data_IF_052126871265
#
_entry.id   IF_052126871265
#
_cell.length_a   1.000
_cell.length_b   1.000
_cell.length_c   1.000
_cell.angle_alpha   90.00
_cell.angle_beta   90.00
_cell.angle_gamma   90.00
#
_symmetry.space_group_name_H-M   'P 1'
#
loop_
_entity.id
_entity.type
_entity.pdbx_description
1 polymer ?
#
# COMPACT_ATOMS: atom_id res chain seq x y z
N UNK A 1 -26.18 3.33 22.12
CA UNK A 1 -25.13 3.32 20.59
C UNK A 1 -25.80 3.70 19.38
N UNK A 2 -24.98 4.56 18.41
CA UNK A 2 -25.85 5.12 17.71
C UNK A 2 -25.16 3.67 16.59
N UNK A 3 -25.95 2.93 15.88
CA UNK A 3 -25.81 2.26 14.79
C UNK A 3 -25.76 2.56 13.28
N UNK A 4 -24.53 3.86 12.98
CA UNK A 4 -24.72 4.33 11.61
C UNK A 4 -24.89 3.14 10.59
N UNK A 5 -25.85 3.80 9.51
CA UNK A 5 -25.84 3.45 8.20
C UNK A 5 -24.03 3.17 7.43
N UNK A 6 -23.29 4.38 7.91
CA UNK A 6 -22.43 4.84 6.77
C UNK A 6 -21.23 4.97 7.61
N UNK A 7 -20.24 4.44 7.36
CA UNK A 7 -19.13 5.22 8.15
C UNK A 7 -17.82 5.59 7.24
N UNK A 8 -17.38 6.59 7.54
CA UNK A 8 -16.29 7.00 6.85
C UNK A 8 -14.66 6.74 7.68
N UNK A 9 -13.94 5.99 6.68
CA UNK A 9 -12.74 6.45 7.15
C UNK A 9 -11.55 6.78 6.00
N UNK A 10 -10.51 8.09 6.63
CA UNK A 10 -9.81 8.57 6.32
C UNK A 10 -8.27 8.27 6.45
N UNK A 11 -7.49 7.44 5.36
CA UNK A 11 -6.36 7.16 5.38
C UNK A 11 -6.31 6.36 6.90
N UNK A 12 -7.08 5.46 6.87
CA UNK A 12 -7.15 5.07 8.65
C UNK A 12 -5.49 3.83 9.12
N UNK A 13 -4.75 3.85 8.33
CA UNK A 13 -3.75 2.65 8.40
C UNK A 13 -2.72 3.87 8.54
N UNK A 14 -2.58 4.96 7.89
CA UNK A 14 -1.76 5.99 7.89
C UNK A 14 -0.53 6.42 8.92
N UNK A 15 0.77 6.71 9.19
CA UNK A 15 1.03 7.01 10.19
C UNK A 15 1.84 5.48 11.45
N UNK A 16 0.93 4.40 10.97
CA UNK A 16 1.06 3.26 11.77
C UNK A 16 2.04 2.11 11.42
N UNK A 17 2.43 1.32 12.40
CA UNK A 17 3.27 0.33 12.32
C UNK A 17 2.21 -0.85 11.20
N UNK A 18 2.93 -2.46 10.94
CA UNK A 18 2.25 -2.92 10.16
C UNK A 18 1.44 -3.39 11.19
N UNK A 19 1.88 -3.96 12.26
CA UNK A 19 1.26 -4.73 12.96
C UNK A 19 -0.36 -3.94 13.90
N UNK A 20 -0.13 -2.48 13.99
CA UNK A 20 -1.62 -1.79 14.21
C UNK A 20 -2.31 -1.82 13.13
N UNK A 21 -1.48 -1.44 11.51
CA UNK A 21 -2.44 -1.46 10.32
C UNK A 21 -3.40 -2.79 10.05
N UNK A 22 -3.04 -3.59 10.13
CA UNK A 22 -3.64 -5.26 10.64
C UNK A 22 -4.42 -5.01 11.71
N UNK A 23 -4.52 -4.37 12.64
CA UNK A 23 -5.34 -4.42 13.69
C UNK A 23 -7.09 -3.18 13.11
N UNK A 24 -6.47 -2.27 12.53
CA UNK A 24 -7.39 -1.28 11.80
C UNK A 24 -8.02 -2.56 10.87
N UNK A 25 -7.42 -2.84 9.71
CA UNK A 25 -8.37 -3.66 9.07
C UNK A 25 -8.83 -4.59 9.56
N UNK A 26 -8.66 -5.52 10.73
CA UNK A 26 -10.01 -6.11 11.00
C UNK A 26 -10.90 -5.87 11.78
N UNK A 27 -10.84 -4.37 12.54
CA UNK A 27 -11.94 -3.59 13.01
C UNK A 27 -12.40 -3.36 11.40
N UNK A 28 -12.24 -2.16 10.45
CA UNK A 28 -12.73 -2.55 9.41
C UNK A 28 -14.09 -3.49 9.11
N UNK A 29 -13.15 -4.63 9.04
CA UNK A 29 -13.87 -5.74 7.93
C UNK A 29 -14.85 -6.04 9.56
N UNK A 30 -15.08 -6.40 10.63
CA UNK A 30 -15.96 -6.75 11.83
C UNK A 30 -16.82 -5.13 11.81
N UNK A 31 -16.95 -4.06 11.50
CA UNK A 31 -17.60 -3.40 11.33
C UNK A 31 -18.56 -3.58 9.66
N UNK A 32 -18.09 -3.75 8.38
CA UNK A 32 -18.51 -4.74 7.53
C UNK A 32 -19.63 -5.41 7.58
N UNK A 33 -19.14 -6.46 8.86
CA UNK A 33 -19.72 -7.45 8.50
C UNK A 33 -21.50 -7.33 9.29
N UNK A 34 -21.40 -6.28 9.68
CA UNK A 34 -22.55 -5.49 10.69
C UNK A 34 -23.36 -5.60 9.32
N UNK A 35 -25.11 -5.96 8.80
CA UNK A 35 -26.28 -5.98 8.34
C UNK A 35 -26.35 -4.44 8.43
N UNK A 36 -26.69 -3.65 6.98
CA UNK A 36 -27.21 -2.59 6.92
C UNK A 36 -25.92 -1.20 6.73
N UNK A 37 -24.22 -1.61 7.18
CA UNK A 37 -23.74 -0.29 7.22
C UNK A 37 -22.71 -0.19 5.77
N UNK A 38 -22.74 0.85 5.03
CA UNK A 38 -21.91 1.02 4.19
C UNK A 38 -20.42 1.66 4.84
N UNK A 39 -19.47 0.95 4.38
CA UNK A 39 -18.11 1.27 4.67
C UNK A 39 -17.21 1.98 3.15
N UNK A 40 -17.36 3.50 3.36
CA UNK A 40 -16.27 4.16 2.39
C UNK A 40 -14.98 3.95 3.06
N UNK A 41 -14.17 3.58 2.50
CA UNK A 41 -12.67 3.89 2.95
C UNK A 41 -12.02 4.89 1.79
N UNK A 42 -11.39 6.12 2.10
CA UNK A 42 -10.23 6.98 1.63
C UNK A 42 -8.71 6.27 1.98
N UNK A 43 -7.71 5.76 0.96
CA UNK A 43 -6.41 5.63 1.28
C UNK A 43 -5.87 5.78 0.01
N UNK A 44 -4.54 6.10 -0.19
CA UNK A 44 -3.76 5.99 -1.48
C UNK A 44 -3.27 4.18 -1.33
N UNK A 45 -3.70 3.34 -0.01
CA UNK A 45 -2.63 1.74 0.10
C UNK A 45 -3.56 0.74 -0.54
N UNK A 46 -2.77 0.62 -1.61
CA UNK A 46 -3.06 -0.72 -2.03
C UNK A 46 -3.36 -2.08 -1.66
N UNK A 47 -2.25 -2.37 -0.80
CA UNK A 47 -3.03 -3.22 0.59
C UNK A 47 -4.09 -3.50 0.71
N UNK A 48 -4.53 -2.22 1.77
CA UNK A 48 -5.85 -1.63 2.59
C UNK A 48 -7.01 -2.40 1.23
N UNK A 49 -6.72 -1.06 -0.09
CA UNK A 49 -7.80 -1.36 -1.04
C UNK A 49 -8.49 -2.97 -1.23
N UNK A 50 -7.26 -3.79 -1.67
CA UNK A 50 -7.56 -5.09 -1.84
C UNK A 50 -7.96 -6.08 -0.94
N UNK A 51 -7.74 -5.78 0.50
CA UNK A 51 -8.01 -6.27 2.17
C UNK A 51 -9.59 -6.31 2.09
N UNK A 52 -10.22 -4.88 2.21
CA UNK A 52 -11.23 -4.58 2.66
C UNK A 52 -12.50 -3.61 1.93
N UNK A 53 -12.10 -3.73 0.87
CA UNK A 53 -12.72 -3.45 -0.20
C UNK A 53 -13.77 -4.49 -1.62
N UNK A 54 -15.33 -4.21 -1.24
CA UNK A 54 -15.46 -4.80 -2.14
C UNK A 54 -15.96 -4.19 -3.71
N UNK A 55 -15.87 -2.78 -3.39
CA UNK A 55 -15.55 -2.12 -4.77
C UNK A 55 -14.74 -1.05 -4.53
N UNK A 56 -13.87 -0.82 -5.72
CA UNK A 56 -13.02 0.19 -5.66
C UNK A 56 -12.86 1.37 -6.79
N UNK A 57 -12.99 2.97 -6.15
CA UNK A 57 -13.44 3.87 -7.28
C UNK A 57 -11.44 4.56 -6.99
N UNK A 58 -11.22 4.34 -8.62
CA UNK A 58 -9.76 5.19 -8.50
C UNK A 58 -9.73 6.74 -9.03
N UNK A 59 -9.43 7.50 -8.15
CA UNK A 59 -9.15 9.17 -8.46
C UNK A 59 -8.04 9.69 -9.12
N UNK A 60 -8.05 10.34 -10.52
CA UNK A 60 -6.88 10.79 -11.14
C UNK A 60 -6.56 12.14 -10.58
N UNK A 61 -5.75 12.68 -10.27
CA UNK A 61 -5.26 14.14 -10.04
C UNK A 61 -5.51 15.00 -11.04
N UNK A 62 -6.61 16.22 -10.65
CA UNK A 62 -7.41 17.31 -11.42
C UNK A 62 -6.63 17.84 -12.50
N UNK A 63 -5.13 18.06 -11.68
CA UNK A 63 -3.90 18.65 -12.15
C UNK A 63 -3.43 18.41 -13.64
N UNK A 64 -3.55 17.15 -14.23
CA UNK A 64 -3.51 16.16 -14.51
C UNK A 64 -4.08 15.48 -15.76
N UNK A 65 -5.70 15.91 -15.54
CA UNK A 65 -6.70 15.59 -16.71
C UNK A 65 -6.75 16.87 -17.85
N UNK A 66 -6.91 15.93 -19.06
CA UNK A 66 -7.23 16.94 -20.09
C UNK A 66 -8.63 17.38 -20.01
N UNK A 67 -9.14 18.63 -20.75
CA UNK A 67 -10.53 19.23 -20.48
C UNK A 67 -11.55 17.97 -21.03
N UNK A 68 -12.57 17.68 -20.22
CA UNK A 68 -13.72 17.10 -20.94
C UNK A 68 -13.07 15.51 -20.00
N UNK A 69 -11.95 15.12 -19.43
CA UNK A 69 -12.16 13.83 -18.94
C UNK A 69 -12.47 13.92 -17.63
N UNK A 70 -12.91 12.70 -17.40
CA UNK A 70 -13.58 12.29 -16.03
C UNK A 70 -12.18 11.71 -14.89
N UNK A 71 -12.11 12.47 -13.93
CA UNK A 71 -11.51 12.06 -12.81
C UNK A 71 -11.65 10.95 -12.06
N UNK A 72 -12.54 10.17 -12.39
CA UNK A 72 -12.79 8.60 -11.97
C UNK A 72 -12.44 7.89 -13.25
N UNK A 73 -10.84 7.16 -12.85
CA UNK A 73 -10.27 6.82 -14.15
C UNK A 73 -10.45 4.85 -13.99
N UNK A 74 -10.76 4.49 -12.68
CA UNK A 74 -11.38 3.16 -12.42
C UNK A 74 -12.85 2.65 -11.31
N UNK A 75 -13.44 2.60 -11.93
CA UNK A 75 -14.67 1.74 -10.73
C UNK A 75 -14.78 -0.12 -11.23
N UNK A 76 -14.81 -0.61 -10.13
CA UNK A 76 -14.65 -2.58 -10.35
C UNK A 76 -14.21 -3.02 -8.98
N UNK A 77 -14.30 -4.47 -9.16
CA UNK A 77 -13.52 -4.90 -7.84
C UNK A 77 -12.14 -5.04 -7.84
N UNK A 78 -11.48 -5.26 -6.19
CA UNK A 78 -10.28 -5.48 -6.76
C UNK A 78 -9.09 -6.39 -7.43
N UNK A 79 -9.74 -7.43 -7.97
CA UNK A 79 -9.66 -8.42 -9.18
C UNK A 79 -9.55 -7.84 -10.67
N UNK A 80 -10.68 -7.15 -10.45
CA UNK A 80 -10.58 -6.19 -11.84
C UNK A 80 -9.70 -4.79 -11.97
N UNK A 81 -9.47 -4.21 -10.76
CA UNK A 81 -8.33 -3.38 -10.47
C UNK A 81 -6.88 -4.28 -11.32
N UNK A 82 -6.60 -5.38 -10.99
CA UNK A 82 -5.28 -6.02 -11.05
C UNK A 82 -5.53 -6.10 -12.98
N UNK A 83 -6.27 -6.62 -13.24
CA UNK A 83 -6.75 -6.59 -14.86
C UNK A 83 -6.62 -5.47 -15.52
N UNK A 84 -6.84 -4.33 -14.95
CA UNK A 84 -7.09 -3.00 -15.52
C UNK A 84 -5.85 -2.79 -16.80
N UNK A 85 -6.53 -2.49 -18.31
CA UNK A 85 -5.27 -2.44 -19.34
C UNK A 85 -5.18 -0.51 -19.23
N UNK A 86 -5.79 -0.03 -18.29
CA UNK A 86 -5.39 1.76 -18.53
C UNK A 86 -4.14 1.94 -18.06
N UNK A 87 -3.26 2.77 -18.81
CA UNK A 87 -2.19 3.04 -18.36
C UNK A 87 -1.85 3.28 -16.72
N UNK A 88 -2.85 4.26 -16.85
CA UNK A 88 -2.62 5.49 -15.65
C UNK A 88 -3.00 4.27 -14.00
N UNK A 89 -4.26 3.48 -14.46
CA UNK A 89 -4.31 2.29 -13.28
C UNK A 89 -3.05 1.81 -13.28
N UNK A 90 -2.79 0.91 -14.02
CA UNK A 90 -1.25 0.28 -14.18
C UNK A 90 -0.24 0.76 -13.63
N UNK A 91 -0.21 2.07 -13.58
CA UNK A 91 1.31 2.46 -13.62
C UNK A 91 0.95 3.25 -11.70
N UNK A 92 -0.11 2.94 -11.27
CA UNK A 92 -0.03 3.29 -9.62
C UNK A 92 -0.35 2.28 -9.19
N UNK A 93 -1.01 0.72 -9.65
CA UNK A 93 -0.96 -0.14 -9.40
C UNK A 93 1.07 -0.71 -9.09
N UNK A 94 1.57 -0.66 -10.34
CA UNK A 94 3.27 -1.55 -10.58
C UNK A 94 3.75 -0.15 -10.03
N UNK A 95 3.25 0.76 -9.73
CA UNK A 95 4.15 1.83 -9.36
C UNK A 95 5.01 1.90 -7.50
N UNK A 96 3.81 1.17 -7.21
CA UNK A 96 4.16 0.68 -5.27
C UNK A 96 4.72 -0.11 -5.71
N UNK A 97 4.37 -1.44 -6.46
CA UNK A 97 5.33 -2.71 -6.48
C UNK A 97 7.05 -2.68 -6.98
N UNK A 98 6.74 -1.35 -8.18
CA UNK A 98 8.27 -1.30 -8.30
C UNK A 98 9.09 -0.18 -7.79
N UNK A 99 8.33 0.26 -6.48
CA UNK A 99 9.13 0.48 -5.42
C UNK A 99 9.56 -0.07 -4.21
N UNK A 100 8.97 -0.73 -3.95
CA UNK A 100 8.95 -2.04 -2.94
C UNK A 100 9.91 -2.83 -3.89
N UNK A 101 10.33 -3.45 -4.54
CA UNK A 101 11.54 -4.02 -5.40
C UNK A 101 12.62 -3.04 -5.29
N UNK A 102 12.75 -2.03 -5.77
CA UNK A 102 13.96 -1.59 -5.68
C UNK A 102 14.26 -0.86 -4.17
N UNK A 103 13.50 -1.05 -2.97
CA UNK A 103 13.86 -0.79 -1.92
C UNK A 103 14.51 -2.16 -1.31
N UNK A 104 13.96 -3.42 -1.78
CA UNK A 104 14.89 -4.86 -1.55
C UNK A 104 15.73 -5.05 -2.18
N UNK A 105 16.16 -4.37 -3.44
CA UNK A 105 17.27 -4.55 -4.31
C UNK A 105 18.19 -3.74 -3.48
N UNK A 106 17.85 -2.39 -2.72
CA UNK A 106 18.77 -1.78 -2.08
C UNK A 106 19.35 -2.64 -0.75
N UNK A 107 18.48 -3.14 0.04
CA UNK A 107 18.44 -3.88 0.82
C UNK A 107 19.74 -5.04 0.73
N UNK A 108 19.42 -5.78 -0.36
CA UNK A 108 20.31 -6.86 -0.85
C UNK A 108 21.88 -6.17 -1.23
N UNK A 109 21.87 -5.27 -2.40
CA UNK A 109 22.96 -4.35 -2.38
C UNK A 109 24.19 -4.37 -0.97
N UNK A 110 23.35 -3.85 -0.09
CA UNK A 110 23.56 -3.46 1.19
C UNK A 110 24.21 -4.44 1.71
N UNK A 111 23.37 -5.45 2.16
CA UNK A 111 24.21 -7.02 2.31
C UNK A 111 25.22 -7.67 1.73
N UNK A 112 25.34 -7.68 0.80
CA UNK A 112 26.34 -8.09 0.23
C UNK A 112 27.46 -7.21 -0.04
N UNK A 113 27.32 -6.10 0.73
CA UNK A 113 28.54 -4.63 0.79
C UNK A 113 29.22 -4.86 2.43
N UNK A 114 28.95 -5.75 2.97
CA UNK A 114 29.74 -5.82 4.31
C UNK A 114 31.26 -6.45 3.99
N UNK A 115 31.79 -5.78 4.35
CA UNK A 115 33.86 -5.31 4.52
C UNK A 115 33.59 -6.91 5.52
N UNK A 116 34.49 -8.02 4.94
CA UNK A 116 35.03 -9.13 5.67
C UNK A 116 36.04 -8.29 6.74
N UNK A 117 35.86 -8.33 7.92
CA UNK A 117 36.88 -8.25 8.50
C UNK A 117 38.19 -9.03 8.64
N UNK A 118 39.32 -7.95 8.16
CA UNK A 118 40.84 -8.12 8.35
C UNK A 118 40.82 -8.84 9.82
N UNK A 119 40.87 -9.69 10.04
CA UNK A 119 41.92 -10.08 11.04
C UNK A 119 43.15 -9.99 10.50
N UNK A 120 43.87 -8.37 11.48
CA UNK A 120 45.15 -8.64 11.47
C UNK A 120 45.61 -9.22 13.01
N UNK A 121 46.54 -10.14 12.30
CA UNK A 121 47.25 -11.13 13.10
C UNK A 121 48.53 -10.29 12.79
N UNK A 122 49.09 -9.46 14.01
CA UNK A 122 50.28 -9.09 14.62
C UNK A 122 51.16 -10.09 14.96
N UNK A 123 52.13 -10.53 14.43
CA UNK A 123 53.19 -11.16 14.70
C UNK A 123 53.87 -10.64 15.40
N UNK A 124 54.13 -10.74 16.71
CA UNK A 124 55.35 -10.24 17.88
C UNK A 124 56.29 -10.78 18.00
N UNK A 125 57.28 -10.80 17.01
CA UNK A 125 58.44 -11.72 17.21
C UNK A 125 59.30 -10.66 18.53
N UNK A 126 59.53 -11.04 19.49
CA UNK A 126 60.95 -10.53 20.35
C UNK A 126 61.80 -11.42 21.13
N UNK A 127 62.70 -11.56 20.53
CA UNK A 127 63.87 -12.07 20.95
C UNK A 127 64.59 -11.66 22.49
#
# INVERSE_FOLDING_TARGET
>A
ALDPQLVLYDEPTTGLDPIMGDVIYELILRVHQRPETTNVVVTHDMTTAHKVADRIIMLYPLSRLKSGESQIIFTGTPEELDGSNDPRVRQFVEGKAGQRLNELRKEQDQKDYAPSSETNDQENDHE
#
